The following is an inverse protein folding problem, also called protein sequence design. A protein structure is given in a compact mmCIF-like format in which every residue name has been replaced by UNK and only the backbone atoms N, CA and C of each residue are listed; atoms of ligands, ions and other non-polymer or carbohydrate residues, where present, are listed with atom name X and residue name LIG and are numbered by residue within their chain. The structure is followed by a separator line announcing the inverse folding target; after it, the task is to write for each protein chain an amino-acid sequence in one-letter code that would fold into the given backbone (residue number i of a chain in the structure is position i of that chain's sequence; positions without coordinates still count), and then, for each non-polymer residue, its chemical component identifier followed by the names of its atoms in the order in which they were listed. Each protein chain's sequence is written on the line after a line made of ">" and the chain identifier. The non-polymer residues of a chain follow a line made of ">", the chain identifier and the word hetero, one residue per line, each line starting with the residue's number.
data_IF_167971511873
#
_entry.id   IF_167971511873
#
_cell.length_a   1.000
_cell.length_b   1.000
_cell.length_c   1.000
_cell.angle_alpha   90.00
_cell.angle_beta   90.00
_cell.angle_gamma   90.00
#
_symmetry.space_group_name_H-M   'P 1'
#
loop_
_entity.id
_entity.type
_entity.pdbx_description
1 polymer ?
#
# COMPACT_ATOMS: atom_id res chain seq x y z
N UNK A 1 -15.01 -60.28 -52.75
CA UNK A 1 -15.71 -59.37 -53.24
C UNK A 1 -16.08 -57.87 -52.10
N UNK A 2 -15.28 -56.88 -52.53
CA UNK A 2 -16.55 -55.83 -52.32
C UNK A 2 -16.92 -55.38 -51.24
N UNK A 3 -16.27 -54.48 -50.33
CA UNK A 3 -15.60 -53.53 -50.61
C UNK A 3 -15.34 -52.17 -49.41
N UNK A 4 -14.81 -51.46 -48.64
CA UNK A 4 -14.80 -50.16 -47.79
C UNK A 4 -15.10 -49.87 -46.86
N UNK A 5 -14.33 -49.63 -45.86
CA UNK A 5 -14.25 -48.77 -44.63
C UNK A 5 -13.39 -47.76 -44.44
N UNK A 6 -13.20 -46.68 -44.51
CA UNK A 6 -12.30 -45.82 -44.48
C UNK A 6 -12.06 -45.51 -42.89
N UNK A 7 -11.56 -45.72 -41.96
CA UNK A 7 -10.86 -45.64 -40.73
C UNK A 7 -9.45 -45.24 -40.48
N UNK A 8 -9.19 -43.95 -40.81
CA UNK A 8 -8.02 -43.27 -40.24
C UNK A 8 -8.51 -41.77 -39.62
N UNK A 9 -8.75 -41.33 -38.91
CA UNK A 9 -8.93 -40.44 -37.96
C UNK A 9 -7.49 -40.14 -36.99
N UNK A 10 -7.20 -39.38 -36.63
CA UNK A 10 -6.02 -38.23 -37.19
C UNK A 10 -4.57 -37.61 -36.02
N UNK A 11 -3.87 -38.14 -36.12
CA UNK A 11 -2.19 -36.94 -35.73
C UNK A 11 -1.69 -36.36 -36.38
N UNK A 12 -2.16 -35.00 -36.37
CA UNK A 12 -1.19 -33.90 -35.59
C UNK A 12 0.01 -33.46 -36.06
N UNK A 13 -0.30 -32.54 -37.31
CA UNK A 13 0.35 -31.16 -37.13
C UNK A 13 1.38 -30.64 -36.48
N UNK A 14 2.51 -31.33 -36.31
CA UNK A 14 4.00 -30.53 -35.86
C UNK A 14 4.03 -29.54 -36.61
N UNK A 15 3.07 -28.57 -35.60
CA UNK A 15 3.50 -26.89 -36.20
C UNK A 15 4.33 -27.05 -34.89
N UNK A 16 5.86 -26.94 -35.07
CA UNK A 16 7.03 -26.90 -34.10
C UNK A 16 6.88 -25.19 -33.97
N UNK A 17 5.46 -24.40 -33.35
CA UNK A 17 5.93 -23.02 -33.33
C UNK A 17 7.00 -22.76 -32.37
N UNK A 18 8.24 -22.50 -32.69
CA UNK A 18 9.52 -21.52 -32.26
C UNK A 18 9.18 -19.99 -31.28
N UNK A 19 8.64 -20.82 -30.10
CA UNK A 19 8.44 -19.28 -29.17
C UNK A 19 9.88 -19.23 -28.85
N UNK A 20 10.09 -17.92 -29.51
CA UNK A 20 11.24 -16.69 -29.01
C UNK A 20 10.66 -16.28 -28.25
N UNK A 21 11.33 -17.08 -27.16
CA UNK A 21 11.63 -16.04 -26.14
C UNK A 21 13.01 -15.12 -26.24
N UNK A 22 12.48 -14.19 -26.68
CA UNK A 22 13.02 -12.71 -26.57
C UNK A 22 13.70 -12.56 -25.08
N UNK A 23 14.19 -13.20 -24.81
CA UNK A 23 15.64 -12.67 -23.32
C UNK A 23 16.07 -11.80 -24.52
N UNK A 24 15.60 -10.18 -24.50
CA UNK A 24 16.06 -9.21 -24.23
C UNK A 24 17.52 -9.24 -23.15
N UNK A 25 18.57 -9.70 -23.76
CA UNK A 25 19.90 -9.32 -22.65
C UNK A 25 19.41 -8.49 -21.96
N UNK A 26 19.60 -7.93 -20.74
CA UNK A 26 19.75 -7.28 -19.89
C UNK A 26 21.23 -6.56 -20.62
N UNK A 27 21.19 -5.64 -21.11
CA UNK A 27 22.63 -5.24 -21.74
C UNK A 27 23.58 -5.07 -19.96
N UNK A 28 24.72 -6.19 -20.09
CA UNK A 28 25.55 -5.46 -18.86
C UNK A 28 25.92 -3.56 -18.64
N UNK A 29 25.15 -3.70 -17.64
CA UNK A 29 25.00 -1.91 -16.89
C UNK A 29 26.46 -1.37 -16.93
N UNK A 30 27.06 -0.35 -17.34
CA UNK A 30 28.40 0.25 -17.54
C UNK A 30 28.50 0.15 -15.92
N UNK A 31 29.57 0.03 -15.65
CA UNK A 31 30.23 0.11 -14.02
C UNK A 31 29.34 1.66 -13.20
N UNK A 32 29.51 2.49 -13.93
CA UNK A 32 28.61 3.76 -13.34
C UNK A 32 27.16 3.51 -13.28
N UNK A 33 26.39 2.60 -14.17
CA UNK A 33 25.03 2.41 -14.01
C UNK A 33 24.51 1.74 -12.74
N UNK A 34 25.61 0.67 -12.27
CA UNK A 34 25.61 -0.11 -11.10
C UNK A 34 25.59 0.79 -9.55
N UNK A 35 26.36 1.91 -9.73
CA UNK A 35 26.63 2.58 -8.48
C UNK A 35 25.14 3.78 -8.36
N UNK A 36 24.56 3.79 -9.39
CA UNK A 36 23.42 4.74 -9.76
C UNK A 36 22.15 3.66 -9.07
N UNK A 37 21.77 2.62 -9.83
CA UNK A 37 21.48 1.36 -9.23
C UNK A 37 20.99 1.17 -7.77
N UNK A 38 22.49 1.15 -7.43
CA UNK A 38 22.43 0.50 -5.64
C UNK A 38 21.84 1.71 -4.87
N UNK A 39 22.31 3.21 -5.35
CA UNK A 39 21.62 4.17 -4.32
C UNK A 39 19.98 4.30 -4.45
N UNK A 40 19.60 4.35 -6.28
CA UNK A 40 18.14 4.13 -6.67
C UNK A 40 17.58 2.55 -5.53
N UNK A 41 17.81 1.60 -5.21
CA UNK A 41 17.46 0.70 -4.56
C UNK A 41 17.74 0.75 -2.78
N UNK A 42 18.92 1.61 -2.76
CA UNK A 42 19.12 1.86 -1.17
C UNK A 42 17.57 3.18 -0.66
N UNK A 43 17.80 3.98 -1.42
CA UNK A 43 16.28 5.04 -1.05
C UNK A 43 15.29 4.70 -1.30
N UNK A 44 15.23 3.37 -2.17
CA UNK A 44 13.72 3.08 -2.05
C UNK A 44 13.87 1.92 -1.18
N UNK A 45 14.37 0.47 -0.46
CA UNK A 45 14.80 0.23 0.60
C UNK A 45 14.00 1.25 2.30
N UNK A 46 14.99 2.78 2.10
CA UNK A 46 14.72 3.42 2.87
C UNK A 46 13.16 3.89 3.34
N UNK A 47 12.66 4.21 2.15
CA UNK A 47 11.50 4.63 2.06
C UNK A 47 10.37 3.30 2.39
N UNK A 48 10.73 2.60 1.96
CA UNK A 48 10.15 1.19 2.15
C UNK A 48 9.82 0.95 4.39
N UNK A 49 11.12 0.82 4.53
CA UNK A 49 11.02 0.65 5.83
C UNK A 49 10.13 1.56 6.66
N UNK A 50 10.51 2.96 6.48
CA UNK A 50 9.62 4.17 6.79
C UNK A 50 8.05 4.15 6.50
N UNK A 51 7.33 3.76 5.51
CA UNK A 51 6.53 3.58 4.96
C UNK A 51 5.71 2.31 5.96
N UNK A 52 6.52 1.31 6.41
CA UNK A 52 6.31 0.17 6.92
C UNK A 52 5.90 0.52 8.48
N UNK A 53 6.77 1.42 9.25
CA UNK A 53 6.49 2.42 10.43
C UNK A 53 5.09 2.68 10.44
N UNK A 54 5.35 3.71 9.34
CA UNK A 54 3.95 4.51 9.75
C UNK A 54 2.68 3.60 9.44
N UNK A 55 2.89 2.79 8.56
CA UNK A 55 1.54 1.68 8.86
C UNK A 55 0.97 1.22 9.64
N UNK A 56 2.58 0.45 10.80
CA UNK A 56 2.27 0.13 12.18
C UNK A 56 1.55 1.29 12.70
N UNK A 57 2.10 2.22 12.94
CA UNK A 57 2.12 3.51 14.10
C UNK A 57 0.39 3.62 13.66
N UNK A 58 -0.07 4.16 12.78
CA UNK A 58 -1.10 4.14 12.26
C UNK A 58 -2.36 2.90 12.57
N UNK A 59 -1.87 2.00 12.51
CA UNK A 59 -2.58 0.96 13.24
C UNK A 59 -2.68 1.16 14.38
N UNK A 60 -1.46 0.88 15.05
CA UNK A 60 -1.41 0.99 16.89
C UNK A 60 -2.18 2.20 17.16
N UNK A 61 -2.39 3.51 16.44
CA UNK A 61 -3.53 4.77 17.18
C UNK A 61 -4.40 4.66 16.79
N UNK A 62 -4.48 3.41 15.57
CA UNK A 62 -6.42 3.41 14.97
C UNK A 62 -6.93 2.52 16.70
N UNK A 63 -5.96 1.51 17.11
CA UNK A 63 -6.51 0.56 18.07
C UNK A 63 -6.52 1.65 19.57
N UNK A 64 -5.02 2.21 19.72
CA UNK A 64 -5.78 3.61 21.11
C UNK A 64 -6.96 4.16 21.18
N UNK A 65 -7.04 4.73 19.21
CA UNK A 65 -8.63 5.75 19.46
C UNK A 65 -9.92 5.07 19.95
N UNK A 66 -10.03 4.23 19.15
CA UNK A 66 -10.88 2.93 19.18
C UNK A 66 -11.34 2.57 20.86
N UNK A 67 -10.11 2.16 21.56
CA UNK A 67 -10.34 1.85 22.90
C UNK A 67 -10.74 3.11 23.79
N UNK A 68 -9.88 4.40 23.61
CA UNK A 68 -10.41 5.74 24.18
C UNK A 68 -11.64 5.98 24.30
N UNK A 69 -12.23 5.71 22.90
CA UNK A 69 -13.39 6.28 22.62
C UNK A 69 -14.36 5.44 23.38
N UNK A 70 -14.24 4.26 23.39
CA UNK A 70 -15.36 3.40 24.64
C UNK A 70 -14.72 3.58 26.04
N UNK A 71 -13.62 3.77 26.19
CA UNK A 71 -13.71 4.67 27.52
C UNK A 71 -14.78 5.49 28.24
N UNK A 72 -14.19 6.49 27.09
CA UNK A 72 -15.16 8.11 27.15
C UNK A 72 -16.74 7.67 26.95
N UNK A 73 -17.30 6.83 26.22
CA UNK A 73 -18.71 6.41 26.06
C UNK A 73 -19.52 5.39 27.22
N UNK A 74 -18.45 4.68 28.22
CA UNK A 74 -18.30 4.27 29.62
C UNK A 74 -18.02 5.11 30.55
N UNK A 75 -17.71 6.21 30.88
CA UNK A 75 -17.73 7.12 31.62
C UNK A 75 -18.44 8.17 31.25
N UNK A 76 -19.69 8.11 30.54
CA UNK A 76 -20.70 8.47 30.30
C UNK A 76 -21.09 9.95 29.39
N UNK A 77 -19.53 9.84 28.69
CA UNK A 77 -19.52 10.79 27.63
C UNK A 77 -20.46 10.65 26.04
N UNK A 78 -21.21 11.97 26.29
CA UNK A 78 -22.10 11.90 24.93
C UNK A 78 -21.37 11.23 23.32
N UNK A 79 -22.23 10.17 23.13
CA UNK A 79 -21.85 9.51 21.61
C UNK A 79 -21.73 10.80 20.53
N UNK A 80 -22.20 12.09 20.91
CA UNK A 80 -21.69 13.18 19.73
C UNK A 80 -20.76 14.40 20.05
N UNK A 81 -20.68 14.05 21.12
CA UNK A 81 -19.53 14.53 21.54
C UNK A 81 -18.06 14.36 21.48
N UNK A 82 -17.88 12.69 21.83
CA UNK A 82 -17.55 11.77 20.80
C UNK A 82 -16.51 11.64 19.64
N UNK A 83 -17.90 11.39 19.08
CA UNK A 83 -17.96 11.54 17.46
C UNK A 83 -17.28 13.23 16.87
N UNK A 84 -17.87 14.30 17.36
CA UNK A 84 -17.24 15.42 17.06
C UNK A 84 -15.65 15.62 17.17
N UNK A 85 -15.59 14.88 18.36
CA UNK A 85 -14.05 15.33 18.92
C UNK A 85 -13.33 14.28 17.88
N UNK A 86 -13.52 13.51 17.25
CA UNK A 86 -12.86 12.81 16.83
C UNK A 86 -13.08 12.68 15.07
N UNK A 87 -13.93 13.37 14.56
CA UNK A 87 -14.57 13.63 13.14
C UNK A 87 -14.88 12.28 12.51
N UNK A 88 -16.01 11.53 13.25
CA UNK A 88 -16.30 11.06 12.83
C UNK A 88 -17.70 10.73 12.59
N UNK A 89 -18.86 9.98 11.94
CA UNK A 89 -20.25 10.07 12.33
C UNK A 89 -20.22 9.18 13.43
N UNK A 90 -22.01 9.73 14.01
CA UNK A 90 -22.51 9.25 15.37
C UNK A 90 -22.80 7.49 14.99
N UNK A 91 -22.86 7.09 13.30
CA UNK A 91 -22.83 5.55 13.24
C UNK A 91 -21.60 4.89 13.36
N UNK A 92 -20.95 5.83 12.71
CA UNK A 92 -19.37 4.80 12.55
C UNK A 92 -19.09 4.86 14.33
N UNK A 93 -19.36 5.69 15.32
CA UNK A 93 -18.93 5.36 16.84
C UNK A 93 -19.23 4.47 17.73
N UNK A 94 -21.34 4.15 17.28
CA UNK A 94 -21.74 3.18 17.30
C UNK A 94 -21.40 1.76 16.97
N UNK A 95 -21.16 1.96 15.77
CA UNK A 95 -20.45 0.45 15.34
C UNK A 95 -19.07 0.25 15.80
N UNK A 96 -18.23 1.16 15.90
CA UNK A 96 -16.86 1.21 16.96
C UNK A 96 -17.13 0.30 18.29
N UNK A 97 -18.00 1.09 19.16
CA UNK A 97 -18.46 0.70 20.23
C UNK A 97 -19.04 -0.63 20.11
N UNK A 98 -19.80 -1.19 19.60
CA UNK A 98 -20.19 -2.56 19.94
C UNK A 98 -19.21 -4.33 19.51
N UNK A 99 -18.47 -3.66 18.87
CA UNK A 99 -17.43 -4.31 19.01
C UNK A 99 -16.43 -4.71 19.90
N UNK A 100 -16.40 -3.69 20.81
CA UNK A 100 -15.96 -4.16 22.08
C UNK A 100 -17.19 -4.54 23.35
N UNK A 101 -16.38 -5.91 23.54
CA UNK A 101 -17.54 -7.23 24.23
C UNK A 101 -17.50 -6.27 25.98
N UNK A 102 -15.82 -6.11 26.78
CA UNK A 102 -15.40 -5.93 27.99
C UNK A 102 -15.01 -4.02 27.36
N UNK A 103 -15.57 -3.26 28.56
CA UNK A 103 -15.54 -1.90 28.52
C UNK A 103 -14.90 -1.18 29.95
N UNK A 104 -13.69 -1.16 29.99
CA UNK A 104 -13.41 -0.70 31.29
C UNK A 104 -13.60 0.38 31.56
N UNK A 105 -14.51 0.86 32.66
CA UNK A 105 -14.26 2.53 33.30
C UNK A 105 -13.20 3.21 33.19
N UNK A 106 -12.84 4.05 33.08
CA UNK A 106 -11.47 4.18 33.15
C UNK A 106 -11.28 5.62 34.56
N UNK A 107 -12.17 6.30 34.49
CA UNK A 107 -12.93 7.33 36.12
C UNK A 107 -12.05 8.17 35.50
N UNK A 108 -11.84 8.77 34.38
CA UNK A 108 -11.46 10.26 33.88
C UNK A 108 -12.26 10.71 33.64
N UNK A 109 -12.00 12.44 33.64
CA UNK A 109 -13.16 13.23 33.74
C UNK A 109 -13.11 13.71 32.15
N UNK A 110 -15.07 14.44 31.54
CA UNK A 110 -15.06 14.46 30.55
C UNK A 110 -13.50 15.52 29.65
N UNK A 111 -13.05 16.46 30.33
CA UNK A 111 -12.47 17.31 29.57
C UNK A 111 -11.13 16.49 29.43
N UNK A 112 -10.45 15.46 30.24
CA UNK A 112 -9.38 14.10 30.10
C UNK A 112 -9.59 13.65 29.02
N UNK A 113 -11.09 13.28 29.04
CA UNK A 113 -11.33 12.42 27.88
C UNK A 113 -11.21 12.82 26.37
N UNK A 114 -11.86 14.08 26.70
CA UNK A 114 -11.62 15.01 25.02
C UNK A 114 -10.52 15.27 25.10
N UNK A 115 -9.77 15.35 25.53
CA UNK A 115 -7.97 16.24 25.03
C UNK A 115 -7.73 14.35 24.45
N UNK A 116 -7.40 13.79 25.08
CA UNK A 116 -7.15 12.30 25.02
C UNK A 116 -7.16 12.16 23.65
N UNK A 117 -8.38 11.57 23.07
CA UNK A 117 -9.11 11.93 22.10
C UNK A 117 -8.61 12.82 20.84
N UNK A 118 -8.74 13.84 20.79
CA UNK A 118 -7.82 15.09 20.27
C UNK A 118 -7.03 14.53 19.45
N UNK A 119 -6.01 14.75 20.72
CA UNK A 119 -4.22 14.13 21.25
C UNK A 119 -3.92 13.00 19.98
N UNK A 120 -5.04 11.67 20.37
CA UNK A 120 -4.87 10.17 19.16
C UNK A 120 -5.27 10.96 17.72
N UNK A 121 -6.44 11.39 17.72
CA UNK A 121 -6.69 12.46 16.37
C UNK A 121 -5.63 13.18 15.62
N UNK A 122 -5.13 14.16 16.00
CA UNK A 122 -4.10 14.83 15.38
C UNK A 122 -2.55 14.13 15.26
N UNK A 123 -1.86 12.96 16.29
CA UNK A 123 -1.13 12.24 15.98
C UNK A 123 -1.60 11.08 14.54
N UNK A 124 -2.86 10.59 14.45
CA UNK A 124 -3.15 9.94 13.21
C UNK A 124 -3.56 10.98 12.54
N UNK A 125 -3.71 11.69 12.03
CA UNK A 125 -3.81 12.84 11.04
C UNK A 125 -2.32 13.39 10.56
N UNK A 126 -1.20 13.41 11.61
CA UNK A 126 0.21 13.30 11.01
C UNK A 126 0.34 12.71 10.58
N UNK A 127 0.44 11.32 11.26
CA UNK A 127 1.33 10.05 10.96
C UNK A 127 0.21 9.81 9.17
N UNK A 128 -0.75 9.81 8.95
CA UNK A 128 -1.45 9.86 7.73
C UNK A 128 -0.64 10.71 6.65
N UNK A 129 -0.58 12.02 7.16
CA UNK A 129 0.20 12.96 6.41
C UNK A 129 1.41 12.62 6.10
N UNK A 130 2.17 12.09 6.90
CA UNK A 130 3.64 12.00 6.50
C UNK A 130 3.87 10.57 5.34
N UNK A 131 2.84 9.73 5.67
CA UNK A 131 2.50 8.30 5.26
C UNK A 131 2.31 8.57 3.51
N UNK A 132 1.27 9.07 3.61
CA UNK A 132 0.87 10.28 1.85
C UNK A 132 1.97 10.90 1.15
N UNK A 133 2.75 12.12 2.05
CA UNK A 133 4.10 12.35 1.58
C UNK A 133 5.10 11.54 1.03
N UNK A 134 5.35 10.62 2.07
CA UNK A 134 6.28 9.72 1.57
C UNK A 134 6.11 8.64 0.39
N UNK A 135 4.52 8.42 -0.10
CA UNK A 135 3.87 7.65 -0.74
C UNK A 135 4.48 8.75 -2.45
N UNK A 136 3.74 9.91 -1.88
CA UNK A 136 4.17 11.05 -3.53
C UNK A 136 5.95 10.76 -3.39
N UNK A 137 6.45 10.82 -2.35
CA UNK A 137 7.79 10.79 -3.13
C UNK A 137 8.59 9.67 -3.63
N UNK A 138 7.69 8.57 -3.30
CA UNK A 138 8.25 7.56 -4.10
C UNK A 138 7.84 7.43 -5.08
N UNK A 139 7.15 7.83 -5.48
CA UNK A 139 6.23 8.13 -6.93
C UNK A 139 7.10 8.96 -7.62
N UNK A 140 7.87 9.63 -7.44
CA UNK A 140 8.97 10.92 -7.98
C UNK A 140 9.89 10.30 -8.49
N UNK A 141 10.56 8.98 -7.12
CA UNK A 141 11.74 8.59 -7.38
C UNK A 141 12.00 7.19 -8.04
N UNK A 142 10.45 6.95 -8.45
CA UNK A 142 10.19 5.66 -9.30
C UNK A 142 9.99 6.34 -10.80
N UNK A 143 10.05 7.92 -10.75
CA UNK A 143 9.55 8.54 -12.35
C UNK A 143 10.74 8.75 -12.56
N UNK A 144 11.73 9.15 -11.59
CA UNK A 144 12.92 9.96 -11.96
C UNK A 144 14.08 8.31 -12.42
N UNK A 145 13.67 7.18 -11.60
CA UNK A 145 14.83 6.21 -12.14
C UNK A 145 14.35 5.56 -13.49
N UNK A 146 13.23 5.99 -13.66
CA UNK A 146 12.58 5.53 -14.97
C UNK A 146 13.21 6.31 -16.50
N UNK A 147 12.81 7.49 -16.28
CA UNK A 147 13.74 8.75 -16.82
C UNK A 147 15.28 8.46 -17.36
N UNK A 148 16.28 7.65 -15.80
CA UNK A 148 17.31 7.78 -15.68
C UNK A 148 17.58 6.40 -17.05
N UNK A 149 16.63 5.59 -17.13
CA UNK A 149 16.67 4.33 -18.32
C UNK A 149 16.60 2.82 -17.38
N UNK A 150 16.00 2.98 -16.16
CA UNK A 150 15.64 1.83 -15.39
C UNK A 150 13.86 1.49 -15.69
N UNK A 151 14.20 0.67 -17.20
CA UNK A 151 12.81 0.74 -17.58
C UNK A 151 12.13 -0.44 -17.35
N UNK A 152 12.53 -1.54 -16.56
CA UNK A 152 11.80 -2.48 -16.47
C UNK A 152 11.55 -2.19 -14.83
N UNK A 153 10.06 -2.16 -14.93
CA UNK A 153 9.17 -2.12 -13.88
C UNK A 153 8.91 -3.04 -13.21
N UNK A 154 9.41 -4.22 -13.47
CA UNK A 154 9.51 -5.61 -12.44
C UNK A 154 10.47 -5.16 -11.55
N UNK A 155 11.47 -5.06 -12.05
CA UNK A 155 12.91 -4.72 -11.40
C UNK A 155 12.54 -3.27 -10.17
N UNK A 156 12.21 -2.16 -10.62
CA UNK A 156 11.48 -1.55 -10.03
C UNK A 156 10.54 -1.55 -9.03
N UNK A 157 9.70 -2.22 -9.14
CA UNK A 157 8.67 -2.95 -8.02
C UNK A 157 9.43 -3.70 -7.12
N UNK A 158 10.33 -4.67 -7.86
CA UNK A 158 11.10 -5.24 -6.14
C UNK A 158 12.09 -4.41 -5.81
N UNK A 159 12.74 -3.59 -6.34
CA UNK A 159 13.56 -2.74 -5.25
C UNK A 159 12.61 -1.91 -4.36
N UNK A 160 11.55 -1.59 -4.90
CA UNK A 160 10.10 -0.88 -4.10
C UNK A 160 9.83 -1.38 -3.04
N UNK A 161 9.50 -2.65 -3.63
CA UNK A 161 8.82 -3.72 -2.39
C UNK A 161 7.41 -3.37 -2.82
N UNK A 162 6.87 -3.00 -3.97
CA UNK A 162 6.00 -2.67 -4.14
C UNK A 162 5.19 -3.35 -5.57
N UNK A 163 3.97 -3.73 -5.94
CA UNK A 163 2.99 -4.66 -7.18
C UNK A 163 3.61 -3.76 -8.49
N UNK A 164 4.06 -4.61 -9.41
CA UNK A 164 4.29 -3.91 -11.01
C UNK A 164 3.05 -2.73 -11.14
N UNK A 165 2.16 -3.41 -11.02
CA UNK A 165 0.58 -2.88 -11.14
C UNK A 165 0.67 -0.93 -10.35
N UNK A 166 1.93 -1.48 -9.46
CA UNK A 166 1.37 -0.17 -8.85
C UNK A 166 3.07 1.00 -9.12
N UNK A 167 3.98 0.01 -9.61
CA UNK A 167 4.66 1.15 -10.37
C UNK A 167 4.21 1.63 -11.57
N UNK A 168 3.55 1.15 -11.93
CA UNK A 168 2.33 1.26 -13.61
C UNK A 168 2.12 2.42 -13.44
N UNK A 169 1.14 2.37 -12.49
CA UNK A 169 0.12 3.64 -12.35
C UNK A 169 0.91 4.96 -11.09
N UNK A 170 1.95 5.07 -10.57
CA UNK A 170 2.90 6.02 -10.65
C UNK A 170 3.28 6.45 -11.26
N UNK A 171 3.82 5.61 -12.75
CA UNK A 171 4.83 5.86 -13.35
C UNK A 171 3.67 6.58 -14.57
N UNK A 172 2.71 6.24 -14.95
CA UNK A 172 1.54 6.94 -15.31
C UNK A 172 0.68 8.18 -15.11
N UNK A 173 0.92 8.35 -13.64
CA UNK A 173 0.30 9.67 -12.66
C UNK A 173 1.45 10.82 -12.72
N UNK A 174 2.72 10.05 -13.09
CA UNK A 174 4.02 11.51 -12.65
C UNK A 174 4.46 11.66 -14.19
N UNK A 175 4.71 10.82 -15.20
CA UNK A 175 4.94 11.02 -16.58
C UNK A 175 3.61 11.06 -17.83
N UNK A 176 2.58 11.33 -17.28
CA UNK A 176 1.75 10.75 -18.37
C UNK A 176 2.15 9.41 -19.08
N UNK A 177 0.91 8.66 -20.36
CA UNK A 177 1.07 7.35 -20.55
C UNK A 177 2.42 6.84 -20.50
N UNK A 178 2.94 5.98 -20.01
CA UNK A 178 4.15 5.44 -20.63
C UNK A 178 4.14 4.63 -21.84
N UNK A 179 4.76 4.73 -22.87
CA UNK A 179 4.86 4.71 -24.52
C UNK A 179 5.16 2.99 -24.47
#
# INVERSE_FOLDING_TARGET
>A
MTGRIELRRPLSQERGGKYRYRQGAAQPSSPGDRGAEERIAQALSGHRQLLNQFRSRIRTLTAKRNEALVRALEDELAISAVANVIGETVPTVRRIALAFEEKPASGLSRDEHIDSLRKIRTELEAAAAAKEALEGEVGILIARAYQAGFTDETHLAGMAGISTESVHNRLRQHLGRPR
#
